data_IF_480845285970
#
_entry.id   IF_480845285970
#
_cell.length_a   1.000
_cell.length_b   1.000
_cell.length_c   1.000
_cell.angle_alpha   90.00
_cell.angle_beta   90.00
_cell.angle_gamma   90.00
#
_symmetry.space_group_name_H-M   'P 1'
#
loop_
_entity.id
_entity.type
_entity.pdbx_description
1 polymer ?
#
# COMPACT_ATOMS: atom_id res chain seq x y z
N UNK A 1 -2.69 -20.83 -2.61
CA UNK A 1 -4.32 -20.40 -2.41
C UNK A 1 -4.40 -19.86 -1.51
N UNK A 2 -3.44 -19.75 0.19
CA UNK A 2 -3.70 -18.74 1.44
C UNK A 2 -3.44 -17.48 0.72
N UNK A 3 -2.90 -17.31 -0.11
CA UNK A 3 -2.97 -15.31 -0.18
C UNK A 3 -4.21 -15.28 -1.51
N UNK A 4 -4.98 -15.66 -1.76
CA UNK A 4 -6.15 -15.50 -2.20
C UNK A 4 -7.53 -16.15 -1.36
N UNK A 5 -7.51 -16.73 -0.71
CA UNK A 5 -8.19 -17.24 0.87
C UNK A 5 -8.03 -16.15 1.47
N UNK A 6 -8.74 -14.98 1.41
CA UNK A 6 -9.03 -13.78 2.40
C UNK A 6 -10.43 -14.62 3.43
N UNK A 7 -10.02 -15.44 4.63
CA UNK A 7 -10.40 -15.47 5.12
C UNK A 7 -11.68 -14.70 5.79
N UNK A 8 -13.00 -14.28 5.03
CA UNK A 8 -13.41 -13.28 5.22
C UNK A 8 -14.14 -13.32 4.12
N UNK A 9 -15.48 -12.13 4.21
CA UNK A 9 -15.96 -12.04 2.09
C UNK A 9 -15.21 -10.92 1.68
N UNK A 10 -14.84 -10.79 0.56
CA UNK A 10 -14.27 -10.24 -0.50
C UNK A 10 -14.54 -8.88 -0.03
N UNK A 11 -15.42 -8.33 0.00
CA UNK A 11 -15.98 -7.38 0.33
C UNK A 11 -15.29 -6.19 1.48
N UNK A 12 -14.86 -6.82 2.71
CA UNK A 12 -14.73 -6.82 4.09
C UNK A 12 -13.20 -6.22 3.66
N UNK A 13 -12.30 -7.26 2.68
CA UNK A 13 -11.24 -7.32 2.80
C UNK A 13 -11.07 -5.54 1.62
N UNK A 14 -11.89 -5.12 1.24
CA UNK A 14 -11.22 -4.16 0.51
C UNK A 14 -11.93 -2.62 1.31
N UNK A 15 -12.88 -3.20 2.32
CA UNK A 15 -13.53 -2.31 3.12
C UNK A 15 -12.74 -1.32 4.77
N UNK A 16 -11.38 -2.36 4.57
CA UNK A 16 -10.84 -2.05 5.85
C UNK A 16 -9.72 -1.06 5.89
N UNK A 17 -10.26 -0.12 6.69
CA UNK A 17 -9.58 1.11 7.41
C UNK A 17 -8.08 1.21 6.80
N UNK A 18 -7.53 -0.01 7.33
CA UNK A 18 -6.09 0.07 7.00
C UNK A 18 -5.61 -0.14 5.45
N UNK A 19 -6.48 -1.19 4.59
CA UNK A 19 -6.41 -1.07 3.24
C UNK A 19 -6.09 0.02 2.29
N UNK A 20 -4.99 0.36 1.71
CA UNK A 20 -5.09 1.54 0.21
C UNK A 20 -6.55 1.32 -0.45
N UNK A 21 -7.19 2.76 -0.63
CA UNK A 21 -8.70 2.69 -0.83
C UNK A 21 -8.74 3.10 -2.25
N UNK A 22 -8.42 1.86 -3.16
CA UNK A 22 -8.55 2.02 -4.20
C UNK A 22 -10.12 2.28 -4.91
N UNK A 23 -10.70 1.72 -4.31
CA UNK A 23 -12.38 1.34 -4.63
C UNK A 23 -13.07 2.60 -4.06
N UNK A 24 -12.69 3.37 -3.11
CA UNK A 24 -12.86 4.35 -2.47
C UNK A 24 -12.75 5.85 -3.21
N UNK A 25 -11.80 5.62 -3.64
CA UNK A 25 -10.82 7.17 -4.14
C UNK A 25 -11.75 7.74 -5.35
N UNK A 26 -12.28 6.92 -6.49
CA UNK A 26 -13.20 7.06 -7.61
C UNK A 26 -14.42 7.77 -6.90
N UNK A 27 -14.80 7.29 -6.07
CA UNK A 27 -16.11 7.12 -5.59
C UNK A 27 -16.32 8.89 -4.66
N UNK A 28 -14.97 8.87 -3.86
CA UNK A 28 -14.62 10.04 -3.04
C UNK A 28 -14.55 11.08 -4.39
N UNK A 29 -13.80 11.10 -5.18
CA UNK A 29 -13.64 11.84 -6.29
C UNK A 29 -14.70 12.82 -7.01
N UNK A 30 -16.26 11.24 -6.91
CA UNK A 30 -16.75 11.73 -7.75
C UNK A 30 -17.97 12.42 -6.95
N UNK A 31 -17.81 12.24 -5.63
CA UNK A 31 -18.56 13.03 -4.60
C UNK A 31 -18.58 14.38 -3.91
N UNK A 32 -17.00 14.65 -4.71
CA UNK A 32 -16.32 16.10 -3.99
C UNK A 32 -16.98 17.26 -4.18
N UNK A 33 -17.60 17.10 -5.74
CA UNK A 33 -17.94 18.59 -6.44
C UNK A 33 -19.51 18.49 -6.74
N UNK A 34 -20.11 17.55 -5.39
CA UNK A 34 -21.61 17.73 -5.40
C UNK A 34 -22.57 16.76 -6.39
N UNK A 35 -21.69 16.36 -7.29
CA UNK A 35 -22.06 15.94 -8.27
C UNK A 35 -23.41 14.80 -8.36
N UNK A 36 -24.21 14.57 -9.45
CA UNK A 36 -25.11 13.55 -9.27
C UNK A 36 -24.23 12.00 -9.34
N UNK A 37 -24.57 11.49 -8.79
CA UNK A 37 -23.88 10.35 -8.85
C UNK A 37 -24.43 9.19 -9.94
N UNK A 38 -23.83 8.63 -10.94
CA UNK A 38 -23.81 7.44 -11.93
C UNK A 38 -23.48 6.19 -11.39
N UNK A 39 -24.86 5.57 -11.22
CA UNK A 39 -24.52 4.16 -9.68
C UNK A 39 -24.01 3.36 -11.04
N UNK A 40 -23.98 3.46 -12.30
CA UNK A 40 -24.12 2.24 -13.05
C UNK A 40 -22.61 2.56 -13.40
N UNK A 41 -22.20 3.79 -13.96
CA UNK A 41 -20.99 4.16 -14.14
C UNK A 41 -19.79 3.90 -12.70
N UNK A 42 -20.27 4.16 -11.81
CA UNK A 42 -19.58 3.23 -10.29
C UNK A 42 -19.13 2.25 -10.34
N UNK A 43 -20.65 1.33 -10.36
CA UNK A 43 -20.27 0.15 -10.24
C UNK A 43 -19.23 -0.69 -10.85
N UNK A 44 -19.38 -0.15 -12.48
CA UNK A 44 -18.58 -1.17 -13.49
C UNK A 44 -17.05 -0.46 -13.34
N UNK A 45 -16.84 0.85 -12.69
CA UNK A 45 -15.58 0.96 -11.76
C UNK A 45 -15.02 0.38 -10.96
N UNK A 46 -15.61 -0.07 -10.41
CA UNK A 46 -15.27 -1.17 -8.86
C UNK A 46 -15.56 -2.40 -9.52
N UNK A 47 -16.33 -2.83 -10.04
CA UNK A 47 -15.85 -4.34 -10.50
C UNK A 47 -14.46 -4.26 -11.60
N UNK A 48 -14.44 -3.40 -12.80
CA UNK A 48 -13.23 -3.11 -13.48
C UNK A 48 -11.89 -3.27 -12.28
N UNK A 49 -12.06 -2.06 -11.18
CA UNK A 49 -10.77 -1.87 -10.66
C UNK A 49 -10.13 -3.46 -9.61
N UNK A 50 -11.19 -4.27 -9.42
CA UNK A 50 -11.44 -5.29 -8.41
C UNK A 50 -10.59 -6.41 -9.51
N UNK A 51 -10.85 -6.54 -10.78
CA UNK A 51 -10.41 -7.54 -11.69
C UNK A 51 -8.81 -7.16 -12.05
N UNK A 52 -9.40 -5.73 -12.01
CA UNK A 52 -7.29 -5.41 -12.31
C UNK A 52 -6.54 -6.08 -11.12
N UNK A 53 -6.80 -5.43 -9.94
CA UNK A 53 -6.46 -6.15 -8.87
C UNK A 53 -6.33 -7.70 -8.64
N UNK A 54 -6.96 -8.35 -9.36
CA UNK A 54 -6.45 -9.38 -9.12
C UNK A 54 -5.92 -10.41 -10.09
N UNK A 55 -5.66 -9.73 -10.96
CA UNK A 55 -4.67 -10.28 -12.55
C UNK A 55 -3.67 -9.68 -11.79
N UNK A 56 -2.99 -8.85 -11.20
CA UNK A 56 -1.90 -7.69 -10.50
C UNK A 56 -1.90 -8.68 -9.39
N UNK A 57 -2.28 -8.96 -8.51
CA UNK A 57 -2.20 -10.63 -7.30
C UNK A 57 -1.85 -11.45 -8.10
N UNK A 58 -2.21 -12.48 -8.94
CA UNK A 58 -1.89 -13.75 -9.41
C UNK A 58 -0.45 -13.32 -10.19
N UNK A 59 -0.26 -12.48 -10.87
CA UNK A 59 1.23 -12.48 -11.36
C UNK A 59 2.50 -11.96 -10.38
N UNK A 60 2.10 -11.21 -8.75
CA UNK A 60 2.88 -11.08 -8.66
C UNK A 60 3.00 -12.33 -7.87
N UNK A 61 1.97 -13.16 -7.17
CA UNK A 61 2.11 -14.33 -6.99
C UNK A 61 2.89 -15.21 -7.37
N UNK A 62 2.94 -15.44 -9.11
CA UNK A 62 3.22 -16.05 -9.49
C UNK A 62 5.42 -15.75 -10.12
N UNK A 63 5.43 -14.96 -10.10
CA UNK A 63 6.66 -13.95 -10.38
C UNK A 63 7.63 -14.19 -9.02
N UNK A 64 6.99 -13.77 -7.45
CA UNK A 64 7.28 -14.34 -6.36
C UNK A 64 7.77 -15.93 -6.22
N UNK A 65 7.19 -17.06 -6.99
CA UNK A 65 7.14 -18.04 -6.72
C UNK A 65 6.57 -18.75 -5.82
N UNK A 66 5.54 -18.08 -5.40
CA UNK A 66 4.49 -18.39 -3.91
C UNK A 66 3.68 -19.71 -4.52
N UNK A 67 4.53 -21.08 -4.86
CA UNK A 67 4.32 -22.54 -4.62
C UNK A 67 2.85 -22.66 -4.24
N UNK A 68 2.05 -21.60 -4.12
CA UNK A 68 0.69 -22.00 -4.15
C UNK A 68 0.09 -21.44 -5.07
N UNK A 69 0.69 -21.02 -5.93
CA UNK A 69 -0.57 -20.28 -7.44
C UNK A 69 0.10 -21.02 -8.66
N UNK A 70 -0.59 -22.30 -9.07
CA UNK A 70 -0.47 -23.08 -10.34
C UNK A 70 -0.47 -22.24 -11.59
N UNK A 71 0.26 -22.58 -12.39
CA UNK A 71 0.50 -22.11 -13.68
C UNK A 71 -1.05 -22.31 -14.35
N UNK A 72 -2.00 -23.14 -13.79
CA UNK A 72 -3.04 -23.44 -14.29
C UNK A 72 -4.17 -22.29 -14.07
N UNK A 73 -3.44 -21.13 -12.88
CA UNK A 73 -4.67 -20.00 -12.69
C UNK A 73 -4.29 -18.48 -14.07
N UNK A 74 -3.49 -19.34 -14.90
CA UNK A 74 -3.03 -18.18 -15.64
C UNK A 74 -4.59 -17.59 -16.82
N UNK A 75 -5.42 -19.18 -17.53
CA UNK A 75 -6.39 -18.43 -17.75
C UNK A 75 -7.47 -17.86 -17.04
N UNK A 76 -7.61 -17.52 -15.45
CA UNK A 76 -7.73 -16.84 -14.95
C UNK A 76 -7.31 -15.27 -14.91
N UNK A 77 -6.23 -15.71 -14.91
CA UNK A 77 -5.33 -14.02 -14.91
C UNK A 77 -5.78 -12.92 -16.35
N UNK A 78 -6.01 -13.74 -17.31
CA UNK A 78 -6.36 -13.03 -18.44
C UNK A 78 -7.99 -13.39 -18.24
N UNK A 79 -8.52 -14.04 -17.94
CA UNK A 79 -10.62 -13.29 -17.91
C UNK A 79 -9.94 -12.09 -17.04
N UNK A 80 -9.38 -11.95 -15.72
CA UNK A 80 -9.55 -10.43 -14.82
C UNK A 80 -9.10 -9.54 -15.86
N UNK A 81 -7.94 -9.66 -16.49
CA UNK A 81 -7.54 -8.56 -17.54
C UNK A 81 -8.51 -8.14 -18.82
N UNK A 82 -9.03 -8.57 -19.43
CA UNK A 82 -10.29 -8.57 -20.09
C UNK A 82 -10.99 -7.99 -19.85
N UNK A 83 -11.43 -8.58 -18.29
CA UNK A 83 -12.92 -7.23 -17.62
C UNK A 83 -12.70 -6.34 -17.35
N UNK A 84 -11.12 -6.10 -16.90
CA UNK A 84 -10.48 -4.85 -16.38
C UNK A 84 -10.86 -4.00 -17.41
N UNK A 85 -10.14 -4.45 -18.72
CA UNK A 85 -10.09 -3.30 -19.96
C UNK A 85 -11.84 -3.05 -20.43
N UNK A 86 -12.05 -4.74 -21.03
CA UNK A 86 -13.51 -4.77 -21.77
C UNK A 86 -14.64 -3.52 -21.00
N UNK A 87 -15.17 -3.59 -19.63
CA UNK A 87 -15.33 -2.17 -18.66
C UNK A 87 -15.36 -0.79 -19.18
N UNK A 88 -13.77 -0.50 -19.09
CA UNK A 88 -13.53 1.14 -19.78
C UNK A 88 -14.59 1.26 -21.42
N UNK A 89 -14.30 0.33 -22.07
CA UNK A 89 -14.75 0.38 -23.49
C UNK A 89 -16.25 0.45 -23.51
N UNK A 90 -17.25 0.21 -22.77
CA UNK A 90 -18.40 0.83 -22.72
C UNK A 90 -18.61 2.56 -22.36
N UNK A 91 -17.42 3.12 -21.79
CA UNK A 91 -17.30 4.56 -22.00
C UNK A 91 -16.63 5.04 -23.04
N UNK A 92 -15.47 4.69 -23.06
CA UNK A 92 -14.73 5.42 -23.84
C UNK A 92 -14.25 4.51 -25.15
N UNK A 93 -14.68 5.74 -26.15
CA UNK A 93 -14.84 4.64 -27.46
C UNK A 93 -13.01 4.68 -27.67
N UNK A 94 -13.14 3.95 -28.71
CA UNK A 94 -11.00 3.67 -28.96
C UNK A 94 -10.26 4.90 -29.63
N UNK A 95 -10.92 5.61 -28.96
CA UNK A 95 -9.65 7.12 -30.02
C UNK A 95 -10.04 8.34 -28.57
N UNK A 96 -10.85 7.78 -28.02
CA UNK A 96 -10.74 8.91 -26.22
C UNK A 96 -9.60 8.60 -25.78
N UNK A 97 -8.87 9.84 -24.98
CA UNK A 97 -8.23 10.43 -24.56
C UNK A 97 -7.95 9.22 -22.79
N UNK A 98 -8.32 9.07 -22.67
CA UNK A 98 -8.33 7.69 -21.81
C UNK A 98 -7.50 6.93 -21.88
N UNK A 99 -7.71 6.34 -22.77
CA UNK A 99 -6.44 5.00 -23.17
C UNK A 99 -5.42 5.21 -23.60
N UNK A 100 -4.74 6.61 -23.67
CA UNK A 100 -2.70 6.66 -23.42
C UNK A 100 -2.67 6.96 -21.47
N UNK A 101 -3.74 7.33 -21.32
CA UNK A 101 -3.66 7.66 -19.66
C UNK A 101 -3.57 6.08 -19.28
N UNK A 102 -4.69 5.18 -19.02
CA UNK A 102 -4.78 3.79 -19.24
C UNK A 102 -3.45 3.43 -19.58
N UNK A 103 -3.28 3.18 -20.72
CA UNK A 103 -2.13 2.55 -21.29
C UNK A 103 -0.23 2.45 -20.14
N UNK A 104 -0.37 4.35 -20.25
CA UNK A 104 0.83 4.68 -19.74
C UNK A 104 0.52 4.53 -17.99
N UNK A 105 -0.61 4.29 -17.09
CA UNK A 105 -0.53 3.94 -15.97
C UNK A 105 -0.17 2.33 -15.67
N UNK A 106 -0.99 1.67 -16.22
CA UNK A 106 -0.84 0.24 -16.47
C UNK A 106 0.57 -0.32 -16.97
N UNK A 107 1.67 0.28 -17.79
CA UNK A 107 3.04 -0.19 -17.94
C UNK A 107 3.72 0.30 -16.77
N UNK A 108 3.38 1.55 -16.52
CA UNK A 108 4.65 2.30 -15.54
C UNK A 108 4.43 1.05 -14.55
N UNK A 109 3.17 0.66 -13.80
CA UNK A 109 2.90 -0.18 -12.74
C UNK A 109 3.58 -1.62 -12.61
N UNK A 110 3.65 -2.29 -13.97
CA UNK A 110 4.02 -3.48 -14.19
C UNK A 110 5.84 -3.60 -14.62
N UNK A 111 6.22 -2.30 -14.52
CA UNK A 111 7.80 -1.70 -14.80
C UNK A 111 8.17 -1.79 -13.53
N UNK A 112 7.37 -1.38 -12.74
CA UNK A 112 7.88 -1.02 -11.44
C UNK A 112 7.99 -2.38 -10.73
N UNK A 113 6.91 -3.26 -10.77
CA UNK A 113 7.24 -4.17 -10.57
C UNK A 113 8.25 -5.56 -10.82
N UNK A 114 8.90 -5.16 -12.13
CA UNK A 114 9.73 -5.80 -12.95
C UNK A 114 11.11 -5.71 -12.12
N UNK A 115 11.21 -4.22 -12.12
CA UNK A 115 12.49 -3.60 -11.95
C UNK A 115 12.71 -3.31 -9.77
N UNK A 116 12.10 -3.43 -8.96
CA UNK A 116 11.97 -3.65 -7.65
C UNK A 116 13.40 -4.70 -7.64
N UNK A 117 13.17 -5.80 -7.69
CA UNK A 117 14.31 -6.86 -7.84
C UNK A 117 15.62 -6.12 -7.86
N UNK A 118 15.77 -5.40 -8.46
CA UNK A 118 17.08 -4.90 -9.18
C UNK A 118 17.78 -3.72 -7.93
N UNK A 119 17.00 -3.26 -7.00
CA UNK A 119 16.95 -2.08 -5.85
C UNK A 119 17.77 -2.41 -4.69
N UNK A 120 18.75 -2.44 -4.74
CA UNK A 120 19.43 -3.39 -3.49
C UNK A 120 19.41 -2.15 -2.50
N UNK A 121 19.42 -0.91 -2.51
CA UNK A 121 19.41 0.08 -1.31
C UNK A 121 18.39 1.20 -1.63
N UNK A 122 17.19 1.07 -0.47
CA UNK A 122 16.41 2.14 -0.71
C UNK A 122 17.17 3.34 0.27
N UNK A 123 17.18 4.71 -0.65
CA UNK A 123 16.76 5.93 0.46
C UNK A 123 15.28 6.31 0.14
N UNK A 124 15.19 7.83 0.60
CA UNK A 124 13.88 8.10 1.11
C UNK A 124 13.29 8.08 -0.52
N UNK A 125 13.81 8.73 -1.51
CA UNK A 125 13.26 9.35 -2.64
C UNK A 125 12.99 7.93 -3.64
N UNK A 126 14.48 6.96 -3.79
CA UNK A 126 13.80 5.75 -4.01
C UNK A 126 12.54 5.25 -3.79
N UNK A 127 12.12 5.22 -2.83
CA UNK A 127 11.20 4.43 -1.82
C UNK A 127 9.71 5.09 -2.53
N UNK A 128 9.81 6.74 -2.33
CA UNK A 128 8.70 7.55 -2.61
C UNK A 128 8.31 7.02 -3.99
N UNK A 129 9.59 7.28 -4.78
CA UNK A 129 9.15 6.74 -6.32
C UNK A 129 8.48 5.59 -6.68
N UNK A 130 9.09 4.08 -6.41
CA UNK A 130 8.93 3.01 -6.32
C UNK A 130 7.28 2.76 -5.98
N UNK A 131 7.48 2.97 -4.70
CA UNK A 131 5.82 2.97 -4.18
C UNK A 131 4.66 3.90 -5.01
N UNK A 132 5.04 5.04 -5.41
CA UNK A 132 4.04 5.73 -7.13
C UNK A 132 4.31 4.88 -7.71
N UNK A 133 5.39 4.29 -8.49
CA UNK A 133 4.80 3.64 -9.61
C UNK A 133 4.26 1.95 -9.28
N UNK A 134 4.48 1.53 -8.19
CA UNK A 134 3.38 0.28 -7.92
C UNK A 134 2.24 0.34 -7.90
N UNK A 135 1.74 1.55 -7.50
CA UNK A 135 0.35 1.92 -7.31
C UNK A 135 -0.28 3.20 -8.73
N UNK A 136 0.72 2.49 -9.40
CA UNK A 136 0.17 3.54 -10.84
C UNK A 136 -1.04 2.92 -11.17
N UNK A 137 -1.26 1.97 -11.13
CA UNK A 137 -3.01 1.45 -11.75
C UNK A 137 -4.14 2.16 -11.02
N UNK A 138 -3.83 2.63 -9.74
CA UNK A 138 -4.98 3.45 -9.30
C UNK A 138 -4.96 4.32 -9.60
N UNK A 139 -4.68 5.31 -10.44
CA UNK A 139 -5.09 6.30 -11.51
C UNK A 139 -5.94 5.84 -12.36
N UNK A 140 -6.00 4.83 -12.89
CA UNK A 140 -7.08 4.37 -13.88
C UNK A 140 -8.55 4.82 -13.60
N UNK A 141 -9.16 4.34 -12.60
CA UNK A 141 -10.25 4.34 -12.13
C UNK A 141 -10.35 5.94 -11.99
N UNK A 142 -9.19 6.78 -11.14
CA UNK A 142 -9.40 7.92 -11.21
C UNK A 142 -9.57 9.09 -12.61
N UNK A 143 -8.28 8.68 -13.62
CA UNK A 143 -8.53 9.19 -14.84
C UNK A 143 -10.68 8.42 -15.35
N UNK A 144 -10.75 7.73 -15.28
CA UNK A 144 -12.20 6.91 -15.60
C UNK A 144 -13.02 7.94 -15.60
N UNK A 145 -13.06 8.40 -13.91
CA UNK A 145 -14.28 8.96 -13.08
C UNK A 145 -14.08 10.52 -14.23
N UNK A 146 -12.83 11.04 -13.95
CA UNK A 146 -12.22 12.95 -14.23
C UNK A 146 -13.07 12.56 -15.79
N UNK A 147 -12.45 11.90 -16.56
CA UNK A 147 -13.02 11.68 -18.47
C UNK A 147 -14.70 11.62 -18.22
N UNK A 148 -15.50 10.61 -17.65
CA UNK A 148 -16.53 10.05 -17.59
C UNK A 148 -17.48 11.60 -17.09
N UNK A 149 -17.32 12.22 -15.82
CA UNK A 149 -17.87 13.57 -15.80
C UNK A 149 -17.34 14.95 -16.24
N UNK A 150 -16.35 14.71 -17.32
CA UNK A 150 -15.70 15.54 -17.98
C UNK A 150 -14.97 16.87 -17.15
N UNK A 151 -14.18 16.50 -16.49
CA UNK A 151 -13.71 17.23 -14.98
C UNK A 151 -12.26 16.94 -14.93
N UNK A 152 -11.71 17.23 -16.28
CA UNK A 152 -10.06 16.68 -16.61
C UNK A 152 -9.41 17.36 -15.38
N UNK A 153 -9.39 18.93 -15.34
CA UNK A 153 -8.74 19.58 -14.54
C UNK A 153 -8.42 19.28 -13.39
N UNK A 154 -9.39 18.71 -12.35
CA UNK A 154 -9.45 18.20 -11.23
C UNK A 154 -8.94 16.96 -10.97
N UNK A 155 -8.28 16.04 -12.04
CA UNK A 155 -7.86 14.97 -12.01
C UNK A 155 -6.40 14.98 -11.54
N UNK A 156 -5.03 16.14 -11.33
CA UNK A 156 -4.25 17.00 -11.00
C UNK A 156 -3.87 16.49 -9.59
N UNK A 157 -4.60 17.74 -8.69
CA UNK A 157 -4.91 16.99 -7.32
C UNK A 157 -4.94 15.76 -6.56
N UNK A 158 -6.24 15.08 -7.07
CA UNK A 158 -6.10 13.79 -6.94
C UNK A 158 -5.17 12.73 -7.10
N UNK A 159 -3.98 12.85 -8.67
CA UNK A 159 -3.42 12.35 -8.49
C UNK A 159 -2.18 12.44 -7.81
N UNK A 160 -2.03 13.61 -7.12
CA UNK A 160 -0.79 14.32 -5.96
C UNK A 160 -1.08 13.55 -4.83
N UNK A 161 -2.18 13.64 -4.65
CA UNK A 161 -2.84 12.65 -3.24
C UNK A 161 -2.48 11.58 -3.11
N UNK A 162 -2.88 10.92 -4.28
CA UNK A 162 -2.80 9.29 -4.53
C UNK A 162 -1.71 8.97 -4.36
N UNK A 163 -0.31 9.45 -4.83
CA UNK A 163 0.96 9.24 -4.97
C UNK A 163 1.76 9.65 -3.37
N UNK A 164 1.11 10.62 -2.91
CA UNK A 164 1.39 10.71 -1.00
C UNK A 164 1.28 9.58 -0.47
N UNK A 165 -0.41 9.06 -0.66
CA UNK A 165 -0.63 8.18 -0.02
C UNK A 165 -0.30 6.75 -0.37
N UNK A 166 -0.30 6.29 -1.25
CA UNK A 166 0.77 5.44 -1.90
C UNK A 166 2.32 5.43 -0.98
N UNK A 167 2.92 6.25 -0.85
CA UNK A 167 4.22 6.08 0.00
C UNK A 167 4.01 5.76 1.03
N UNK A 168 2.97 6.49 2.16
CA UNK A 168 2.59 6.72 3.00
C UNK A 168 1.89 4.88 3.34
N UNK A 169 1.17 4.59 2.58
CA UNK A 169 0.71 2.75 2.66
C UNK A 169 1.70 2.06 2.44
N UNK A 170 2.76 2.15 2.04
CA UNK A 170 3.85 1.38 1.73
C UNK A 170 4.92 1.52 2.74
N UNK A 171 5.18 2.50 3.22
CA UNK A 171 6.13 2.35 4.57
C UNK A 171 5.29 2.04 5.69
N UNK A 172 3.91 1.95 5.63
CA UNK A 172 3.03 1.20 6.77
C UNK A 172 2.98 -0.27 6.61
N UNK A 173 3.25 -0.71 5.31
CA UNK A 173 3.53 -2.11 4.55
C UNK A 173 4.93 -2.56 5.21
N UNK A 174 5.81 -1.91 4.65
CA UNK A 174 7.25 -2.44 5.12
C UNK A 174 7.67 -2.29 6.82
N UNK A 175 7.29 -1.49 7.37
CA UNK A 175 7.12 -1.29 8.84
C UNK A 175 6.37 -2.21 9.53
N UNK A 176 5.41 -3.11 8.97
CA UNK A 176 5.02 -4.01 9.74
C UNK A 176 5.10 -5.37 9.30
N UNK A 177 5.56 -5.44 8.19
CA UNK A 177 6.05 -6.57 7.31
C UNK A 177 7.68 -6.60 7.36
N UNK A 178 8.41 -5.99 7.50
CA UNK A 178 9.82 -6.30 8.10
C UNK A 178 10.25 -7.11 8.23
N UNK A 179 9.76 -8.37 9.26
CA UNK A 179 9.83 -9.68 10.17
C UNK A 179 9.93 -10.86 8.84
N UNK A 180 9.32 -10.62 7.85
CA UNK A 180 8.72 -11.34 6.41
C UNK A 180 9.75 -10.96 5.47
N UNK A 181 9.87 -9.79 5.30
CA UNK A 181 10.89 -8.93 4.18
C UNK A 181 12.06 -9.82 4.86
N UNK A 182 12.65 -9.76 5.63
CA UNK A 182 14.12 -10.14 6.24
C UNK A 182 14.30 -11.82 6.19
N UNK A 183 12.81 -12.16 6.54
CA UNK A 183 13.30 -14.24 6.07
C UNK A 183 13.00 -14.64 4.80
N UNK A 184 12.41 -13.50 4.05
CA UNK A 184 12.28 -13.81 2.66
C UNK A 184 13.21 -13.24 2.04
N UNK A 185 14.25 -12.73 2.02
CA UNK A 185 15.58 -12.16 1.57
C UNK A 185 14.56 -10.82 0.93
N UNK A 186 13.91 -10.06 0.98
CA UNK A 186 13.00 -9.07 0.47
C UNK A 186 13.79 -7.68 1.14
N UNK A 187 14.07 -7.01 -0.13
CA UNK A 187 14.56 -5.31 0.27
C UNK A 187 13.53 -4.88 0.76
N UNK A 188 13.23 -3.94 1.87
CA UNK A 188 12.52 -2.56 1.73
C UNK A 188 13.42 -1.27 2.30
N UNK A 189 12.30 -0.56 2.29
CA UNK A 189 12.92 0.69 2.63
C UNK A 189 13.78 0.70 4.26
N UNK A 190 12.68 0.16 4.96
CA UNK A 190 12.71 0.13 6.25
C UNK A 190 14.30 -1.10 6.86
N UNK A 191 14.42 -1.86 5.91
CA UNK A 191 15.49 -2.68 6.07
C UNK A 191 16.77 -2.30 5.33
N UNK A 192 16.47 -2.00 4.75
CA UNK A 192 18.05 -0.44 3.87
C UNK A 192 18.09 0.21 5.05
N UNK A 193 17.19 0.78 5.75
CA UNK A 193 17.71 1.86 7.02
C UNK A 193 17.89 1.43 8.15
N UNK A 194 17.79 0.17 8.47
CA UNK A 194 17.96 -1.02 9.38
C UNK A 194 19.57 -1.36 8.90
N UNK A 195 20.49 -1.76 7.84
CA UNK A 195 21.61 -2.11 7.74
C UNK A 195 22.73 -0.85 7.51
N UNK A 196 21.98 -0.15 7.15
CA UNK A 196 22.94 1.57 7.19
C UNK A 196 22.85 2.41 8.79
N UNK A 197 21.82 1.82 9.83
CA UNK A 197 21.96 2.64 11.08
C UNK A 197 22.36 1.41 12.31
N UNK A 198 22.05 -0.04 11.92
CA UNK A 198 22.59 -0.64 13.17
C UNK A 198 23.94 -0.65 13.54
N UNK A 199 24.17 -1.13 14.76
CA UNK A 199 25.57 -0.64 15.60
C UNK A 199 26.57 -1.88 15.07
N UNK A 200 28.17 -1.99 14.64
CA UNK A 200 28.52 -2.64 15.02
C UNK A 200 28.31 -4.41 15.40
N UNK A 201 28.06 -5.48 14.82
CA UNK A 201 27.47 -6.54 15.61
C UNK A 201 25.83 -6.24 16.09
N UNK A 202 25.62 -5.80 15.77
CA UNK A 202 23.65 -5.44 15.84
C UNK A 202 23.22 -6.25 15.17
N UNK A 203 22.00 -7.52 15.20
CA UNK A 203 21.26 -7.67 14.40
C UNK A 203 20.27 -6.52 14.19
N UNK A 204 19.21 -6.67 12.82
CA UNK A 204 18.11 -5.90 11.92
C UNK A 204 17.15 -6.04 13.49
N UNK A 205 16.87 -7.49 14.37
CA UNK A 205 15.83 -7.20 14.48
C UNK A 205 16.02 -6.76 15.88
N UNK A 206 17.35 -6.08 16.52
CA UNK A 206 17.85 -5.97 17.86
C UNK A 206 17.82 -4.47 17.35
N UNK A 207 17.97 -4.09 15.99
CA UNK A 207 18.03 -2.31 15.85
C UNK A 207 16.27 -2.00 15.18
N UNK A 208 15.70 -3.08 14.78
CA UNK A 208 13.74 -2.59 15.05
C UNK A 208 13.40 -2.44 16.52
N UNK A 209 13.64 -3.41 17.39
CA UNK A 209 12.91 -2.97 18.81
C UNK A 209 13.80 -1.89 19.37
N UNK A 210 14.86 -1.65 18.97
CA UNK A 210 15.90 -0.64 19.82
C UNK A 210 15.20 0.79 19.27
N UNK A 211 15.18 0.87 17.91
CA UNK A 211 14.43 2.15 17.24
C UNK A 211 14.26 2.05 16.36
N UNK A 212 14.46 1.15 15.39
CA UNK A 212 13.30 0.73 13.88
C UNK A 212 11.79 1.28 14.03
N UNK A 213 11.14 0.89 14.84
CA UNK A 213 9.44 1.18 14.98
C UNK A 213 9.51 2.66 15.30
N UNK A 214 10.38 3.26 16.23
CA UNK A 214 9.97 4.41 16.73
C UNK A 214 10.06 5.02 15.90
N UNK A 215 11.23 4.93 14.67
CA UNK A 215 11.63 5.85 13.69
C UNK A 215 11.02 5.57 12.48
N UNK A 216 10.01 4.65 12.47
CA UNK A 216 9.06 4.37 11.49
C UNK A 216 8.09 4.98 11.77
N UNK A 217 7.55 4.71 12.97
CA UNK A 217 6.42 5.62 13.46
C UNK A 217 6.15 7.65 13.01
N UNK A 218 7.47 7.66 13.60
CA UNK A 218 7.82 9.36 13.34
C UNK A 218 8.08 9.69 11.91
N UNK A 219 8.51 8.59 11.12
CA UNK A 219 8.40 9.09 9.64
C UNK A 219 6.77 9.23 8.86
N UNK A 220 6.00 8.20 9.52
CA UNK A 220 4.78 8.12 9.10
C UNK A 220 3.85 9.10 9.43
N UNK A 221 3.82 9.61 10.92
CA UNK A 221 3.37 10.82 11.59
C UNK A 221 3.56 11.92 11.13
N UNK A 222 5.06 11.96 10.48
CA UNK A 222 5.48 13.09 9.24
C UNK A 222 5.05 13.47 8.15
N UNK A 223 4.35 12.20 7.72
CA UNK A 223 3.92 12.81 6.16
C UNK A 223 2.43 13.10 6.45
N UNK A 224 1.82 12.39 7.56
CA UNK A 224 0.34 12.94 7.60
C UNK A 224 0.03 14.36 7.68
N UNK A 225 0.64 15.68 8.43
CA UNK A 225 0.51 16.50 7.62
C UNK A 225 0.69 16.84 6.22
N UNK A 226 1.45 16.79 5.58
CA UNK A 226 1.58 16.68 3.86
C UNK A 226 0.54 16.24 3.10
N UNK A 227 -0.17 14.55 3.83
CA UNK A 227 -1.42 14.32 3.22
C UNK A 227 -3.00 14.79 3.73
N UNK A 228 -2.61 15.68 4.73
CA UNK A 228 -3.37 16.46 4.78
C UNK A 228 -3.40 17.70 4.04
N UNK A 229 -2.72 18.59 3.78
CA UNK A 229 -2.56 19.65 3.11
C UNK A 229 -2.43 19.29 1.03
N UNK A 230 -2.57 17.64 1.07
CA UNK A 230 -2.82 17.94 -0.33
C UNK A 230 -4.20 17.31 -0.13
N UNK A 231 -5.09 16.75 0.83
CA UNK A 231 -6.54 16.81 0.89
C UNK A 231 -7.44 17.52 1.09
N UNK A 232 -6.89 18.94 1.06
CA UNK A 232 -7.47 20.25 1.62
C UNK A 232 -8.62 20.71 0.10
N UNK A 233 -7.86 20.72 -1.37
CA UNK A 233 -8.09 21.24 -2.45
C UNK A 233 -9.01 20.20 -2.71
N UNK A 234 -9.33 18.87 -2.90
CA UNK A 234 -9.95 17.66 -2.78
C UNK A 234 -11.18 18.36 -2.28
N UNK A 235 -11.99 18.52 -0.96
CA UNK A 235 -13.17 19.07 -1.19
C UNK A 235 -13.75 18.34 -0.41
N UNK A 236 -13.28 16.47 -0.09
CA UNK A 236 -13.66 15.21 0.35
C UNK A 236 -14.00 15.07 1.74
N UNK A 237 -15.15 15.37 2.40
CA UNK A 237 -15.33 15.34 3.46
C UNK A 237 -15.49 13.62 3.79
N UNK A 238 -15.35 12.19 3.23
CA UNK A 238 -14.80 11.30 3.12
C UNK A 238 -13.82 10.81 3.41
N UNK A 239 -12.97 11.75 2.17
CA UNK A 239 -11.31 11.25 2.32
C UNK A 239 -11.09 11.71 3.61
N UNK A 240 -11.15 13.52 4.01
CA UNK A 240 -10.96 13.05 5.78
C UNK A 240 -11.00 12.67 7.01
N UNK A 241 -12.62 12.09 6.73
CA UNK A 241 -12.44 11.52 7.51
C UNK A 241 -12.16 9.63 7.71
N UNK A 242 -11.15 9.39 6.18
CA UNK A 242 -10.36 8.26 6.44
C UNK A 242 -9.15 8.56 6.34
N UNK A 243 -8.78 10.15 6.55
CA UNK A 243 -7.57 10.29 7.11
C UNK A 243 -7.55 10.53 8.60
N UNK A 244 -8.32 11.08 9.17
CA UNK A 244 -8.77 11.40 10.55
C UNK A 244 -8.90 9.24 11.17
N UNK A 245 -9.24 8.95 10.25
CA UNK A 245 -9.35 7.06 11.22
C UNK A 245 -7.89 6.87 10.92
N UNK A 246 -6.87 7.05 9.83
CA UNK A 246 -5.72 6.54 9.54
C UNK A 246 -4.66 7.35 11.20
N UNK A 247 -4.69 8.33 11.11
CA UNK A 247 -4.31 8.65 12.37
C UNK A 247 -4.60 8.34 13.38
N UNK A 248 -5.79 8.26 13.91
CA UNK A 248 -6.23 7.44 14.95
C UNK A 248 -5.53 5.81 14.87
N UNK A 249 -5.50 5.18 14.22
CA UNK A 249 -5.05 3.47 14.33
C UNK A 249 -3.58 3.88 14.20
N UNK A 250 -2.93 5.04 13.63
CA UNK A 250 -1.41 5.13 13.80
C UNK A 250 -0.74 5.51 15.06
N UNK A 251 -1.77 6.03 16.26
CA UNK A 251 -1.30 6.21 17.30
C UNK A 251 -2.05 5.23 17.98
N UNK A 252 -2.48 4.61 17.99
CA UNK A 252 -3.16 3.07 18.71
C UNK A 252 -2.11 2.09 17.97
N UNK A 253 -1.37 1.86 17.12
CA UNK A 253 -0.48 0.69 16.76
C UNK A 253 0.70 1.36 17.53
N UNK A 254 1.12 2.54 17.80
CA UNK A 254 2.19 3.37 18.22
C UNK A 254 2.28 2.78 19.66
N UNK A 255 1.41 2.94 20.56
CA UNK A 255 0.77 2.74 21.52
C UNK A 255 0.98 1.25 22.07
N UNK A 256 0.39 0.47 21.14
CA UNK A 256 0.59 -1.01 21.31
C UNK A 256 1.95 -1.51 21.29
N UNK A 257 2.63 -0.95 20.35
CA UNK A 257 3.99 -1.20 20.07
C UNK A 257 4.54 -1.39 21.22
N UNK A 258 4.65 0.15 21.75
CA UNK A 258 5.22 0.81 22.84
C UNK A 258 4.85 0.11 24.27
N UNK A 259 3.84 -0.70 24.49
CA UNK A 259 3.74 -1.41 25.38
C UNK A 259 4.32 -2.97 25.31
N UNK A 260 4.16 -3.36 24.24
CA UNK A 260 5.18 -4.82 23.74
C UNK A 260 6.49 -4.64 23.94
N UNK A 261 7.22 -4.17 23.66
CA UNK A 261 8.56 -3.59 23.40
C UNK A 261 8.55 -3.11 25.16
N UNK A 262 8.38 -2.79 25.48
CA UNK A 262 8.28 -2.49 27.29
C UNK A 262 8.28 -3.86 28.37
N UNK A 263 6.78 -4.79 27.73
CA UNK A 263 7.35 -6.02 27.95
C UNK A 263 8.61 -7.06 28.28
N UNK A 264 8.78 -6.62 26.93
CA UNK A 264 9.66 -7.88 26.50
C UNK A 264 10.83 -7.15 26.87
N UNK A 265 11.28 -5.73 27.24
CA UNK A 265 12.25 -5.44 28.16
C UNK A 265 12.54 -5.89 29.71
N UNK A 266 11.19 -5.66 29.93
CA UNK A 266 11.22 -6.61 31.28
C UNK A 266 11.68 -7.86 31.36
N UNK A 267 10.90 -8.74 30.55
CA UNK A 267 11.16 -10.03 30.80
C UNK A 267 12.59 -10.25 30.21
N UNK A 268 13.18 -9.74 29.39
CA UNK A 268 14.62 -9.80 29.08
C UNK A 268 15.68 -9.67 30.43
N UNK A 269 15.58 -8.19 30.98
CA UNK A 269 15.74 -7.81 32.48
C UNK A 269 15.68 -9.20 33.51
N UNK A 270 14.41 -9.60 33.97
CA UNK A 270 14.10 -10.78 34.65
C UNK A 270 14.86 -11.78 34.54
N UNK A 271 15.06 -12.43 32.86
CA UNK A 271 15.80 -13.38 32.66
C UNK A 271 17.37 -13.37 32.73
N UNK A 272 17.75 -12.01 32.55
CA UNK A 272 19.33 -11.65 32.58
C UNK A 272 19.63 -11.75 34.25
N UNK A 273 19.29 -11.81 35.00
CA UNK A 273 19.10 -11.50 36.91
C UNK A 273 19.03 -13.07 37.06
N UNK A 274 18.34 -13.51 36.47
CA UNK A 274 18.22 -15.14 36.90
C UNK A 274 19.82 -15.74 36.32
N UNK A 275 20.10 -15.96 35.58
CA UNK A 275 21.60 -16.25 34.59
C UNK A 275 22.77 -15.58 35.50
N UNK A 276 22.67 -14.52 36.29
CA UNK A 276 23.49 -14.17 37.10
C UNK A 276 23.51 -15.07 38.85
N UNK A 277 22.63 -15.25 39.08
CA UNK A 277 22.32 -16.02 40.08
C UNK A 277 22.49 -17.19 40.22
N UNK A 278 22.36 -17.70 39.01
CA UNK A 278 22.95 -19.30 38.91
C UNK A 278 24.29 -19.50 38.32
N UNK A 279 25.04 -18.54 38.42
CA UNK A 279 26.30 -18.06 38.07
C UNK A 279 27.31 -17.82 39.50
N UNK A 280 26.59 -17.84 40.67
CA UNK A 280 27.44 -17.71 41.50
C UNK A 280 28.28 -19.13 42.07
N UNK A 281 29.79 -19.34 42.18
CA UNK A 281 30.26 -20.57 42.76
C UNK A 281 30.11 -20.75 43.64
N UNK A 282 29.87 -21.93 44.53
CA UNK A 282 29.33 -22.64 45.99
C UNK A 282 30.92 -22.30 46.51
#
# INVERSE_FOLDING_TARGET
>A
MTSLSVSGDAPDYFMQPRMFPMLLLPWWMAMSEGRKLDRAFQSDVVYSTLNGYYYIRLLDNLMDGHGSVELALLPAAAFFHSEFLLTYQKYFDANHPFWPVFRSAWFSSSEAIASEESVVCFDEDAFRRISVQKLCAARIPLAATSYFYRDVESIKPWLEFTAALASWSQMLDDLFDWHRDLRDKKDSYVLSRARRHKREGETVEAWMARTGFDWGMSVLGGWLPELRRLAQPLRSAALNRYLDLREQMLEEDKAKLGAGLKTLVEISAVLSSEKNYSARPN
#
